data_IF_684677886599
#
_entry.id   IF_684677886599
#
_cell.length_a   1.000
_cell.length_b   1.000
_cell.length_c   1.000
_cell.angle_alpha   90.00
_cell.angle_beta   90.00
_cell.angle_gamma   90.00
#
_symmetry.space_group_name_H-M   'P 1'
#
loop_
_entity.id
_entity.type
_entity.pdbx_description
1 polymer ?
#
# COMPACT_ATOMS: atom_id res chain seq x y z
N UNK A 1 -6.42 14.14 -20.89
CA UNK A 1 -4.98 14.48 -21.57
C UNK A 1 -3.93 13.50 -20.86
N UNK A 2 -3.05 12.83 -20.77
CA UNK A 2 -2.52 12.52 -19.64
C UNK A 2 -1.11 13.31 -19.22
N UNK A 3 -1.51 13.32 -18.03
CA UNK A 3 -0.49 14.13 -17.43
C UNK A 3 1.43 13.87 -17.35
N UNK A 4 1.11 12.20 -17.28
CA UNK A 4 2.47 11.82 -17.19
C UNK A 4 2.34 10.32 -17.91
N UNK A 5 3.69 10.05 -18.82
CA UNK A 5 3.52 9.27 -19.73
C UNK A 5 4.77 8.10 -19.51
N UNK A 6 4.70 6.87 -19.17
CA UNK A 6 5.78 5.73 -18.77
C UNK A 6 5.97 5.13 -19.94
N UNK A 7 7.03 4.91 -20.60
CA UNK A 7 7.20 3.52 -21.48
C UNK A 7 8.12 3.08 -21.22
N UNK A 8 7.98 1.61 -20.90
CA UNK A 8 8.07 0.25 -20.55
C UNK A 8 9.11 -0.30 -21.69
N UNK A 9 10.76 -0.08 -21.10
CA UNK A 9 11.73 -0.89 -21.98
C UNK A 9 12.64 -1.86 -21.24
N UNK A 10 11.74 -1.99 -20.41
CA UNK A 10 12.16 -3.40 -19.44
C UNK A 10 12.19 -4.89 -20.16
N UNK A 11 13.62 -5.64 -20.18
CA UNK A 11 13.59 -6.53 -20.93
C UNK A 11 13.95 -6.68 -22.58
N UNK A 12 13.53 -5.36 -23.06
CA UNK A 12 14.27 -5.31 -24.62
C UNK A 12 16.11 -5.40 -24.48
N UNK A 13 16.09 -6.56 -25.25
CA UNK A 13 17.49 -6.60 -25.53
C UNK A 13 17.81 -5.69 -26.97
N UNK A 14 18.38 -4.44 -26.55
CA UNK A 14 18.63 -3.50 -27.68
C UNK A 14 19.99 -4.26 -28.62
N UNK A 15 19.80 -5.36 -29.78
CA UNK A 15 20.90 -5.93 -30.10
C UNK A 15 21.67 -5.09 -30.96
N UNK A 16 23.28 -5.15 -30.79
CA UNK A 16 23.90 -3.86 -31.56
C UNK A 16 23.61 -3.85 -33.01
N UNK A 17 22.70 -3.96 -33.45
CA UNK A 17 21.97 -3.75 -35.19
C UNK A 17 21.61 -2.17 -35.08
N UNK A 18 22.27 -1.42 -35.57
CA UNK A 18 21.57 -0.11 -35.77
C UNK A 18 20.27 0.23 -36.19
N UNK A 19 19.70 -0.98 -36.72
CA UNK A 19 18.10 -0.64 -36.76
C UNK A 19 16.89 -0.77 -35.34
N UNK A 20 17.67 -1.18 -34.66
CA UNK A 20 16.89 -1.32 -33.35
C UNK A 20 17.18 -0.05 -32.31
N UNK A 21 18.33 0.55 -32.59
CA UNK A 21 18.40 2.00 -32.41
C UNK A 21 17.56 3.14 -32.99
N UNK A 22 17.70 3.09 -34.18
CA UNK A 22 17.19 4.15 -34.79
C UNK A 22 15.44 3.69 -34.58
N UNK A 23 14.61 2.88 -34.81
CA UNK A 23 13.54 2.81 -34.47
C UNK A 23 13.03 3.16 -33.11
N UNK A 24 13.39 2.35 -32.04
CA UNK A 24 13.54 3.56 -30.49
C UNK A 24 13.64 4.61 -30.45
N UNK A 25 14.96 5.26 -31.74
CA UNK A 25 14.77 7.36 -31.38
C UNK A 25 13.73 7.74 -32.16
N UNK A 26 12.91 7.18 -32.80
CA UNK A 26 11.92 7.40 -33.97
C UNK A 26 10.44 7.28 -32.98
N UNK A 27 10.82 6.30 -32.16
CA UNK A 27 9.23 6.04 -30.95
C UNK A 27 9.30 7.25 -29.96
N UNK A 28 11.03 7.47 -29.42
CA UNK A 28 11.16 8.28 -28.45
C UNK A 28 10.82 9.86 -28.67
N UNK A 29 11.22 10.49 -30.05
CA UNK A 29 10.94 11.43 -30.61
C UNK A 29 9.32 12.24 -30.85
N UNK A 30 8.67 10.97 -31.74
CA UNK A 30 7.22 10.77 -31.95
C UNK A 30 6.78 10.87 -30.36
N UNK A 31 6.88 10.18 -29.54
CA UNK A 31 6.08 10.15 -27.75
C UNK A 31 6.34 11.98 -27.23
N UNK A 32 7.63 12.49 -27.61
CA UNK A 32 8.25 13.24 -27.19
C UNK A 32 7.64 14.82 -27.59
N UNK A 33 7.51 14.58 -29.34
CA UNK A 33 6.80 15.66 -30.25
C UNK A 33 5.19 15.49 -29.79
N UNK A 34 4.26 14.20 -29.78
CA UNK A 34 3.12 14.28 -29.08
C UNK A 34 2.53 14.41 -27.52
N UNK A 35 3.49 14.44 -26.79
CA UNK A 35 3.44 14.42 -25.52
C UNK A 35 4.32 15.96 -24.43
N UNK A 36 5.61 16.24 -24.86
CA UNK A 36 6.20 17.49 -24.44
C UNK A 36 5.77 18.04 -23.89
N UNK A 37 4.72 18.83 -24.61
CA UNK A 37 3.75 19.87 -24.44
C UNK A 37 2.76 20.17 -23.42
N UNK A 38 2.15 18.90 -23.42
CA UNK A 38 1.08 18.59 -22.48
C UNK A 38 1.44 17.35 -20.74
N UNK A 39 2.36 16.64 -21.31
CA UNK A 39 2.98 15.75 -19.98
C UNK A 39 3.55 16.52 -19.16
N UNK A 40 3.33 16.59 -17.74
CA UNK A 40 4.57 17.45 -16.75
C UNK A 40 5.47 15.74 -16.54
N UNK A 41 5.08 14.72 -17.18
CA UNK A 41 6.28 13.65 -16.62
C UNK A 41 6.60 12.81 -17.45
N UNK A 42 7.40 12.70 -18.15
CA UNK A 42 7.96 11.48 -19.34
C UNK A 42 8.95 10.62 -19.19
N UNK A 43 8.91 9.46 -18.39
CA UNK A 43 9.16 8.53 -17.47
C UNK A 43 10.03 7.14 -18.97
N UNK A 44 11.16 7.21 -18.47
CA UNK A 44 11.41 5.68 -19.13
C UNK A 44 11.65 4.38 -18.22
N UNK A 45 10.91 3.12 -18.13
CA UNK A 45 11.71 2.26 -17.07
C UNK A 45 12.41 1.31 -18.06
N UNK A 46 13.63 0.90 -17.31
CA UNK A 46 14.56 0.13 -17.87
C UNK A 46 15.61 -0.48 -17.00
N UNK A 47 15.98 -1.76 -17.22
CA UNK A 47 16.87 -2.44 -16.66
C UNK A 47 18.45 -3.30 -16.67
N UNK A 48 19.47 -2.47 -16.63
CA UNK A 48 20.64 -2.78 -17.04
C UNK A 48 21.16 -1.35 -17.68
N UNK A 49 22.05 -0.72 -17.53
CA UNK A 49 22.87 0.28 -17.81
C UNK A 49 22.35 0.36 -19.71
N UNK A 50 21.53 1.26 -19.97
CA UNK A 50 22.18 2.14 -21.52
C UNK A 50 23.32 2.48 -21.27
N UNK A 51 24.35 1.76 -20.60
CA UNK A 51 26.07 2.14 -20.90
C UNK A 51 26.63 0.99 -22.25
N UNK A 52 26.72 1.53 -23.36
CA UNK A 52 27.62 0.93 -24.11
C UNK A 52 28.74 -0.02 -23.13
N UNK A 53 28.52 -1.13 -22.97
CA UNK A 53 30.43 -1.41 -22.73
C UNK A 53 31.13 -1.49 -23.18
N UNK A 54 32.30 -0.74 -22.25
CA UNK A 54 33.43 -0.42 -22.95
C UNK A 54 33.87 -1.88 -22.74
N UNK A 55 34.13 -3.10 -23.68
CA UNK A 55 34.74 -4.09 -24.04
C UNK A 55 35.66 -4.09 -24.86
N UNK A 56 37.27 -3.89 -24.34
CA UNK A 56 38.56 -3.89 -25.36
C UNK A 56 38.65 -2.92 -26.34
N UNK A 57 39.99 -2.69 -26.07
CA UNK A 57 40.86 -2.46 -27.68
C UNK A 57 40.38 -2.84 -28.77
N UNK A 58 39.83 -2.18 -30.29
CA UNK A 58 39.95 -2.50 -31.31
C UNK A 58 38.25 -3.30 -31.77
N UNK A 59 37.04 -2.44 -31.20
CA UNK A 59 35.81 -1.84 -32.20
C UNK A 59 35.54 -0.85 -32.23
N UNK A 60 36.11 0.02 -33.30
CA UNK A 60 35.79 1.55 -33.67
C UNK A 60 34.39 0.92 -34.55
N UNK A 61 33.13 0.88 -33.75
CA UNK A 61 31.95 1.12 -34.66
C UNK A 61 31.41 2.36 -33.74
N UNK A 62 31.48 2.89 -34.85
CA UNK A 62 30.41 4.43 -35.34
C UNK A 62 29.73 4.60 -34.20
N UNK A 63 30.72 5.42 -32.95
CA UNK A 63 30.15 6.19 -32.43
C UNK A 63 29.80 8.10 -32.38
N UNK A 64 29.33 8.23 -33.82
CA UNK A 64 29.23 9.93 -34.48
C UNK A 64 27.41 9.50 -34.50
N UNK A 65 26.84 8.67 -34.37
CA UNK A 65 24.92 8.92 -34.40
C UNK A 65 24.56 8.73 -32.69
N UNK A 66 25.22 8.94 -31.92
CA UNK A 66 24.87 8.71 -30.40
C UNK A 66 24.58 9.98 -29.73
N UNK A 67 25.08 10.96 -30.67
CA UNK A 67 24.54 12.76 -29.91
C UNK A 67 23.52 12.30 -29.83
N UNK A 68 22.49 12.26 -30.84
CA UNK A 68 20.63 12.60 -30.59
C UNK A 68 20.55 12.05 -29.55
N UNK A 69 20.05 10.52 -29.71
CA UNK A 69 19.75 10.01 -28.65
C UNK A 69 19.90 9.70 -26.63
N UNK A 70 21.42 10.14 -26.85
CA UNK A 70 21.90 11.00 -25.24
C UNK A 70 21.30 12.22 -25.29
N UNK A 71 20.67 13.32 -26.07
CA UNK A 71 20.15 14.36 -26.25
C UNK A 71 18.34 14.19 -25.74
N UNK A 72 18.16 13.40 -26.55
CA UNK A 72 16.89 13.01 -26.06
C UNK A 72 16.43 12.45 -24.79
N UNK A 73 17.49 11.30 -24.82
CA UNK A 73 17.03 11.11 -23.41
C UNK A 73 17.23 11.43 -21.98
N UNK A 74 18.03 13.13 -22.16
CA UNK A 74 18.00 14.31 -21.12
C UNK A 74 16.68 14.54 -21.13
N UNK A 75 15.58 14.38 -21.92
CA UNK A 75 14.28 14.89 -21.69
C UNK A 75 13.07 13.92 -21.00
N UNK A 76 14.09 12.75 -20.61
CA UNK A 76 13.00 11.89 -19.96
C UNK A 76 13.31 11.22 -18.90
N UNK A 77 13.08 11.49 -17.70
CA UNK A 77 13.56 10.65 -16.75
C UNK A 77 13.75 9.32 -16.57
N UNK A 78 14.81 8.92 -16.23
CA UNK A 78 14.79 7.60 -16.71
C UNK A 78 14.90 6.17 -15.20
N UNK A 79 14.41 5.64 -14.81
CA UNK A 79 13.97 4.83 -13.74
C UNK A 79 15.00 3.22 -13.72
N UNK A 80 16.05 3.71 -13.61
CA UNK A 80 16.17 1.92 -13.88
C UNK A 80 16.52 1.02 -12.24
N UNK A 81 16.24 0.25 -11.43
CA UNK A 81 16.16 -0.53 -10.87
C UNK A 81 16.11 -2.23 -10.75
N UNK A 82 16.31 -2.89 -9.69
CA UNK A 82 16.40 -4.46 -9.72
C UNK A 82 15.11 -5.39 -10.43
N UNK A 83 14.18 -4.31 -10.14
CA UNK A 83 12.71 -4.98 -10.50
C UNK A 83 12.06 -4.22 -10.68
N UNK A 84 10.73 -5.36 -10.82
CA UNK A 84 9.12 -4.22 -11.35
C UNK A 84 8.81 -3.13 -10.77
N UNK A 85 8.44 -4.17 -9.95
CA UNK A 85 8.03 -3.39 -8.46
C UNK A 85 8.68 -2.58 -7.95
N UNK A 86 10.59 -2.43 -7.73
CA UNK A 86 10.81 -1.59 -7.29
C UNK A 86 11.08 -0.10 -8.51
N UNK A 87 10.55 -0.60 -9.66
CA UNK A 87 10.92 0.96 -10.16
C UNK A 87 9.38 1.66 -10.62
N UNK A 88 8.19 0.34 -10.57
CA UNK A 88 7.00 1.41 -10.47
C UNK A 88 6.96 1.69 -8.79
N UNK A 89 7.37 1.45 -8.26
CA UNK A 89 7.20 1.74 -6.73
C UNK A 89 7.87 3.18 -6.83
N UNK A 90 9.18 3.55 -7.55
CA UNK A 90 10.13 5.12 -7.56
C UNK A 90 9.37 6.03 -8.68
N UNK A 91 8.63 5.49 -9.82
CA UNK A 91 7.77 6.19 -10.86
C UNK A 91 6.45 6.47 -9.87
N UNK A 92 5.62 5.88 -8.99
CA UNK A 92 4.22 5.96 -8.17
C UNK A 92 4.72 7.78 -6.88
N UNK A 93 6.05 7.63 -6.37
CA UNK A 93 6.24 8.30 -5.76
C UNK A 93 6.86 9.90 -6.52
N UNK A 94 7.52 9.38 -7.55
CA UNK A 94 7.35 10.61 -8.22
C UNK A 94 6.63 11.62 -8.66
N UNK A 95 5.36 10.96 -9.15
CA UNK A 95 3.99 11.06 -10.02
C UNK A 95 3.26 11.88 -8.48
N UNK A 96 3.20 11.40 -7.21
CA UNK A 96 2.61 11.60 -6.61
C UNK A 96 3.72 12.89 -5.99
N UNK A 97 4.79 13.17 -5.94
CA UNK A 97 5.23 14.35 -5.40
C UNK A 97 5.02 15.68 -6.41
N UNK A 98 5.04 15.24 -7.85
CA UNK A 98 4.03 15.66 -8.83
C UNK A 98 2.73 16.13 -8.92
N UNK A 99 2.05 15.23 -7.84
CA UNK A 99 0.34 15.58 -7.42
C UNK A 99 -0.37 15.21 -9.23
N UNK A 100 0.19 14.22 -9.90
CA UNK A 100 -0.57 13.88 -11.17
C UNK A 100 -1.40 12.30 -10.86
N UNK A 101 -2.05 12.72 -11.62
CA UNK A 101 -3.70 11.01 -11.80
C UNK A 101 -3.69 10.85 -12.88
N UNK A 102 -3.42 11.11 -13.67
CA UNK A 102 -3.99 10.82 -15.52
C UNK A 102 -1.99 10.32 -16.02
N UNK A 103 -2.53 8.71 -16.08
CA UNK A 103 -1.28 8.15 -16.78
C UNK A 103 -1.12 7.26 -17.90
N UNK A 104 -0.17 7.71 -19.27
CA UNK A 104 -0.24 6.93 -20.33
C UNK A 104 0.44 6.43 -20.13
N UNK A 105 0.71 4.58 -20.28
CA UNK A 105 1.66 3.64 -20.34
C UNK A 105 1.65 3.23 -21.70
N UNK A 106 3.00 3.39 -22.56
CA UNK A 106 3.33 2.80 -23.57
C UNK A 106 4.54 1.64 -23.38
N UNK A 107 3.52 0.48 -23.72
CA UNK A 107 4.54 -0.64 -23.09
C UNK A 107 4.04 -2.19 -24.83
N UNK A 108 5.13 -2.96 -24.78
CA UNK A 108 4.85 -3.85 -25.61
C UNK A 108 3.88 -4.71 -25.09
N UNK A 109 3.41 -5.25 -26.49
CA UNK A 109 2.05 -5.91 -25.91
C UNK A 109 1.82 -7.24 -25.40
N UNK A 110 3.11 -8.02 -25.30
CA UNK A 110 3.23 -9.21 -24.57
C UNK A 110 3.37 -8.73 -23.11
N UNK A 111 3.75 -7.44 -23.07
CA UNK A 111 4.50 -7.21 -21.27
C UNK A 111 2.37 -6.10 -20.90
N UNK A 112 2.05 -6.06 -21.55
CA UNK A 112 1.44 -5.42 -21.36
C UNK A 112 -0.09 -5.76 -20.29
N UNK A 113 -0.33 -7.18 -19.98
CA UNK A 113 -0.93 -7.83 -19.17
C UNK A 113 -0.26 -7.87 -17.77
N UNK A 114 0.97 -8.00 -17.63
CA UNK A 114 2.18 -7.95 -16.64
C UNK A 114 2.26 -6.69 -16.17
N UNK A 115 1.85 -5.75 -16.94
CA UNK A 115 2.38 -4.32 -16.34
C UNK A 115 1.22 -4.00 -15.46
N UNK A 116 -0.04 -4.45 -16.22
CA UNK A 116 -1.45 -4.34 -15.44
C UNK A 116 -1.66 -4.76 -14.09
N UNK A 117 -1.11 -6.11 -14.25
CA UNK A 117 -1.03 -6.91 -12.92
C UNK A 117 -0.16 -5.68 -11.46
N UNK A 118 0.82 -5.32 -11.98
CA UNK A 118 1.73 -4.97 -10.80
C UNK A 118 0.95 -3.44 -10.90
N UNK A 119 0.77 -2.70 -11.33
CA UNK A 119 -0.49 -1.38 -11.32
C UNK A 119 -1.83 -1.56 -10.81
N UNK A 120 -2.44 -2.79 -10.67
CA UNK A 120 -3.25 -3.13 -9.89
C UNK A 120 -2.94 -3.19 -8.68
N UNK A 121 -2.05 -3.72 -8.32
CA UNK A 121 -1.10 -4.17 -6.44
C UNK A 121 -0.67 -2.78 -6.44
N UNK A 122 0.26 -1.57 -7.17
CA UNK A 122 0.78 -0.83 -6.65
C UNK A 122 0.06 0.48 -6.76
N UNK A 123 -0.84 0.49 -7.13
CA UNK A 123 -1.87 2.15 -7.38
C UNK A 123 -2.87 1.78 -6.89
N UNK A 124 -3.81 2.69 -6.81
CA UNK A 124 -5.04 2.66 -6.78
C UNK A 124 -6.38 3.64 -7.51
N UNK A 125 -7.17 3.28 -7.25
CA UNK A 125 -8.50 3.92 -8.12
C UNK A 125 -8.85 5.69 -8.07
N UNK A 126 -7.24 5.65 -7.54
CA UNK A 126 -7.20 7.91 -7.73
C UNK A 126 -6.44 8.03 -8.75
N UNK A 127 -5.69 7.16 -9.89
CA UNK A 127 -4.74 6.76 -10.98
C UNK A 127 -5.94 6.39 -11.87
N UNK A 128 -6.03 6.94 -13.13
CA UNK A 128 -6.34 6.79 -14.13
C UNK A 128 -5.14 6.26 -14.98
N UNK A 129 -5.33 4.97 -16.07
CA UNK A 129 -4.22 4.35 -16.84
C UNK A 129 -5.01 4.46 -18.26
N UNK A 130 -4.18 4.86 -18.87
CA UNK A 130 -4.83 4.49 -20.63
C UNK A 130 -3.33 3.43 -20.89
N UNK A 131 -3.43 2.63 -22.01
CA UNK A 131 -2.41 1.94 -22.63
C UNK A 131 -2.57 1.98 -24.00
N UNK A 132 -0.84 2.12 -24.22
CA UNK A 132 -0.78 2.16 -25.94
C UNK A 132 0.54 1.36 -26.10
N UNK A 133 0.53 0.79 -27.17
CA UNK A 133 1.30 -0.39 -27.48
C UNK A 133 2.66 0.15 -28.55
N UNK A 134 3.72 -0.47 -27.79
CA UNK A 134 5.14 0.01 -28.10
C UNK A 134 5.46 -0.74 -29.31
N UNK A 135 5.03 0.14 -30.85
CA UNK A 135 5.15 -0.32 -31.74
C UNK A 135 6.69 -0.21 -32.63
N UNK A 136 7.78 -1.54 -32.01
CA UNK A 136 9.11 -2.01 -32.10
C UNK A 136 8.58 -2.82 -33.47
N UNK A 137 9.30 -2.49 -34.70
CA UNK A 137 9.63 -3.21 -35.55
C UNK A 137 10.64 -4.12 -35.90
N UNK A 138 10.46 -4.99 -35.44
CA UNK A 138 11.54 -6.04 -34.82
C UNK A 138 11.46 -6.76 -36.02
N UNK A 139 12.00 -6.58 -37.31
CA UNK A 139 11.84 -7.62 -38.17
C UNK A 139 13.44 -8.19 -37.93
N UNK A 140 13.11 -9.38 -37.16
CA UNK A 140 13.41 -10.92 -37.32
C UNK A 140 13.88 -11.72 -36.14
N UNK A 141 12.87 -13.06 -36.07
CA UNK A 141 13.52 -14.14 -35.71
C UNK A 141 12.84 -14.45 -34.26
N UNK A 142 11.53 -15.54 -34.28
CA UNK A 142 11.05 -16.48 -33.21
C UNK A 142 10.78 -15.88 -32.21
N UNK A 143 9.37 -14.70 -32.26
CA UNK A 143 8.68 -15.18 -31.42
C UNK A 143 7.38 -15.46 -32.07
N UNK A 144 6.59 -16.87 -32.02
CA UNK A 144 6.01 -17.27 -32.67
C UNK A 144 4.88 -16.28 -32.23
N UNK A 145 4.08 -16.07 -33.12
CA UNK A 145 2.56 -15.00 -32.83
C UNK A 145 1.48 -16.09 -32.23
N UNK A 146 1.91 -16.18 -31.19
CA UNK A 146 0.74 -17.16 -30.02
C UNK A 146 -0.49 -16.12 -30.22
N UNK A 147 -1.71 -16.58 -30.95
CA UNK A 147 -2.67 -15.27 -30.65
C UNK A 147 -3.44 -16.83 -29.09
N UNK A 148 -1.99 -16.17 -28.31
CA UNK A 148 -2.87 -16.96 -26.93
C UNK A 148 -3.44 -15.22 -26.41
N UNK A 149 -4.41 -15.53 -25.46
CA UNK A 149 -5.17 -14.92 -24.54
C UNK A 149 -4.28 -14.16 -23.98
N UNK A 150 -3.93 -12.38 -23.65
CA UNK A 150 -2.89 -12.84 -22.49
C UNK A 150 -3.71 -12.34 -21.42
N UNK A 151 -3.65 -13.35 -20.62
CA UNK A 151 -4.26 -13.62 -19.74
C UNK A 151 -2.77 -14.10 -18.60
N UNK A 152 -2.87 -13.35 -17.53
CA UNK A 152 -1.85 -13.78 -16.39
C UNK A 152 -2.25 -15.46 -15.88
N UNK A 153 -1.04 -16.19 -15.56
CA UNK A 153 -1.59 -17.31 -14.81
C UNK A 153 -1.67 -16.88 -13.33
N UNK A 154 -2.14 -18.07 -12.71
CA UNK A 154 -2.23 -17.80 -11.05
C UNK A 154 -0.88 -17.67 -10.64
N UNK A 155 0.20 -18.92 -11.17
CA UNK A 155 1.73 -18.68 -11.12
C UNK A 155 2.05 -17.62 -11.20
N UNK A 156 1.94 -17.16 -12.27
CA UNK A 156 2.84 -15.38 -12.37
C UNK A 156 2.08 -14.03 -11.52
N UNK A 157 1.11 -14.02 -11.41
CA UNK A 157 0.48 -13.36 -10.38
C UNK A 157 0.81 -13.43 -8.64
N UNK A 158 1.26 -14.73 -8.68
CA UNK A 158 1.87 -14.86 -7.06
C UNK A 158 3.49 -14.36 -7.11
N UNK A 159 3.67 -14.69 -8.20
CA UNK A 159 5.39 -14.15 -8.30
C UNK A 159 5.20 -12.52 -8.18
N UNK A 160 4.32 -12.01 -8.91
CA UNK A 160 4.14 -10.50 -8.71
C UNK A 160 3.72 -10.13 -7.15
N UNK A 161 3.26 -10.82 -6.99
CA UNK A 161 2.84 -10.55 -5.22
C UNK A 161 3.89 -10.81 -4.60
N UNK A 162 4.81 -11.78 -4.51
CA UNK A 162 5.71 -12.15 -3.69
C UNK A 162 6.75 -11.29 -4.50
N UNK A 163 7.59 -10.54 -5.30
CA UNK A 163 8.27 -9.56 -6.05
C UNK A 163 7.88 -8.21 -5.10
N UNK A 164 6.36 -7.81 -5.11
CA UNK A 164 6.07 -6.49 -4.12
C UNK A 164 6.42 -6.67 -2.97
N UNK A 165 6.05 -7.63 -2.47
CA UNK A 165 5.76 -8.28 -0.49
C UNK A 165 7.71 -7.81 -0.49
N UNK A 166 8.35 -8.52 -0.85
CA UNK A 166 9.29 -8.79 -1.06
C UNK A 166 10.45 -7.62 -1.29
N UNK A 167 9.79 -6.67 -2.00
CA UNK A 167 10.75 -5.26 -2.16
C UNK A 167 10.04 -4.22 -0.91
N UNK A 168 8.46 -4.74 -0.70
CA UNK A 168 8.09 -3.22 0.74
C UNK A 168 9.17 -3.76 1.54
N UNK A 169 8.98 -5.08 1.81
CA UNK A 169 9.75 -5.55 2.79
C UNK A 169 10.97 -4.88 3.46
N UNK A 170 11.64 -4.95 2.15
CA UNK A 170 13.00 -4.38 1.89
C UNK A 170 13.26 -2.48 2.84
N UNK A 171 12.01 -1.91 2.34
CA UNK A 171 12.13 -0.59 2.16
C UNK A 171 12.39 -0.47 4.04
N UNK A 172 13.18 0.99 4.39
CA UNK A 172 13.67 1.65 5.79
C UNK A 172 11.97 1.53 6.48
N UNK A 173 12.01 1.85 7.14
CA UNK A 173 10.65 2.58 8.22
C UNK A 173 11.05 4.36 8.20
N UNK A 174 10.61 4.62 7.99
CA UNK A 174 9.92 6.25 7.66
C UNK A 174 9.81 6.67 9.04
N UNK A 175 10.26 8.13 9.41
CA UNK A 175 9.77 8.90 10.48
C UNK A 175 9.91 8.12 11.93
N UNK A 176 11.49 7.41 11.83
CA UNK A 176 12.20 6.44 13.00
C UNK A 176 11.14 5.27 13.23
N UNK A 177 11.49 4.98 14.18
CA UNK A 177 10.95 3.43 15.27
C UNK A 177 9.28 2.99 15.25
N UNK A 178 8.78 2.18 14.81
CA UNK A 178 7.21 1.97 15.79
C UNK A 178 7.18 2.24 17.16
N UNK A 179 6.36 2.79 17.68
CA UNK A 179 6.07 2.83 18.53
C UNK A 179 4.87 2.67 19.27
N UNK A 180 4.73 1.56 20.00
CA UNK A 180 3.22 1.50 20.25
C UNK A 180 2.92 1.88 22.04
N UNK A 181 2.12 2.49 22.33
CA UNK A 181 1.99 3.35 23.46
C UNK A 181 1.01 2.24 24.10
N UNK A 182 1.28 1.75 25.83
CA UNK A 182 0.50 0.60 26.26
C UNK A 182 0.24 1.85 27.57
N UNK A 183 -0.50 0.52 28.79
CA UNK A 183 -1.03 1.42 29.95
C UNK A 183 -0.37 0.06 30.54
N UNK A 184 -0.22 0.26 32.18
CA UNK A 184 0.20 -0.84 32.99
C UNK A 184 -1.44 -1.03 33.47
N UNK A 185 -2.61 -0.39 33.67
CA UNK A 185 -4.45 -0.64 33.53
C UNK A 185 -4.48 -1.74 32.74
N UNK A 186 -4.10 -2.49 31.81
CA UNK A 186 -4.63 -3.53 31.32
C UNK A 186 -3.83 -4.62 31.42
N UNK A 187 -3.77 -5.86 32.19
CA UNK A 187 -3.27 -6.63 32.12
C UNK A 187 -2.28 -7.59 31.41
N UNK A 188 -1.22 -8.32 31.78
CA UNK A 188 -0.37 -8.31 30.54
C UNK A 188 -0.97 -10.10 29.77
N UNK A 189 -2.02 -10.35 30.34
CA UNK A 189 -2.43 -11.56 29.54
C UNK A 189 -3.25 -11.02 27.99
N UNK A 190 -3.33 -9.58 27.49
CA UNK A 190 -3.83 -8.77 26.88
C UNK A 190 -2.43 -8.51 26.20
N UNK A 191 -2.81 -8.39 24.71
CA UNK A 191 -1.79 -7.84 23.65
C UNK A 191 -2.58 -6.22 23.62
N UNK A 192 -2.22 -5.54 24.09
CA UNK A 192 -2.60 -4.34 23.53
C UNK A 192 -1.95 -2.76 23.38
N UNK A 193 -2.41 -1.57 22.31
CA UNK A 193 -1.40 -0.89 21.83
C UNK A 193 -1.98 0.41 21.42
N UNK A 194 -1.64 1.66 21.94
CA UNK A 194 -1.83 2.69 20.80
C UNK A 194 -0.58 2.96 20.09
N UNK A 195 -0.80 2.13 18.37
CA UNK A 195 0.43 3.12 17.55
C UNK A 195 0.59 3.90 17.38
N UNK A 196 1.46 5.15 16.94
CA UNK A 196 1.92 6.35 16.49
C UNK A 196 2.14 6.17 15.09
N UNK A 197 2.37 6.97 14.18
CA UNK A 197 2.76 7.58 12.92
C UNK A 197 3.47 7.23 12.38
N UNK A 198 5.34 7.05 13.11
CA UNK A 198 6.42 6.04 12.98
C UNK A 198 6.30 4.90 12.88
N UNK A 199 7.84 4.65 12.01
CA UNK A 199 8.29 3.21 11.59
C UNK A 199 7.21 2.48 10.42
N UNK A 200 7.02 2.94 9.72
CA UNK A 200 6.08 2.84 8.79
C UNK A 200 6.91 2.92 7.04
N UNK A 201 5.88 2.63 6.07
CA UNK A 201 6.58 2.44 4.90
C UNK A 201 5.74 3.85 4.22
N UNK A 202 4.42 4.22 4.72
CA UNK A 202 3.64 4.98 3.68
C UNK A 202 4.70 6.60 3.40
N UNK A 203 4.73 6.90 2.68
CA UNK A 203 5.39 8.06 2.14
C UNK A 203 4.43 9.42 1.71
N UNK A 204 3.87 9.06 1.30
CA UNK A 204 2.41 10.45 1.27
C UNK A 204 2.07 10.94 2.25
N UNK A 205 2.73 12.79 2.36
CA UNK A 205 2.71 13.37 3.64
C UNK A 205 1.35 13.17 4.72
N UNK A 206 0.19 13.29 3.73
CA UNK A 206 -0.83 12.99 4.99
C UNK A 206 -1.14 11.63 5.36
N UNK A 207 -0.37 10.72 5.15
CA UNK A 207 -0.50 9.30 5.33
C UNK A 207 0.92 8.51 6.64
N UNK A 208 1.88 9.49 6.22
CA UNK A 208 3.02 9.10 6.23
C UNK A 208 3.13 9.19 7.97
N UNK A 209 3.92 8.19 8.54
CA UNK A 209 4.61 6.45 7.71
C UNK A 209 3.59 5.42 8.04
N UNK A 210 2.89 5.41 9.17
CA UNK A 210 2.41 4.15 9.34
C UNK A 210 0.78 3.92 9.04
N UNK A 211 0.60 4.25 7.97
CA UNK A 211 -1.12 4.21 7.57
C UNK A 211 -1.61 2.34 7.42
N UNK A 212 -2.11 2.40 8.40
CA UNK A 212 -3.04 0.96 8.11
C UNK A 212 -4.45 0.82 7.85
N UNK A 213 -4.70 1.78 6.76
CA UNK A 213 -5.84 1.87 6.01
C UNK A 213 -5.58 2.54 4.82
N UNK A 214 -6.55 1.58 3.61
CA UNK A 214 -6.22 1.86 2.13
C UNK A 214 -8.19 1.92 2.10
N UNK A 215 -7.95 2.48 0.51
CA UNK A 215 -9.43 2.67 -0.17
C UNK A 215 -9.16 3.30 -1.30
N UNK A 216 -10.50 3.17 -2.28
CA UNK A 216 -10.44 3.89 -3.81
C UNK A 216 -9.92 5.46 -3.84
N UNK A 217 -9.88 6.05 -2.87
CA UNK A 217 -10.27 7.46 -2.63
C UNK A 217 -8.68 7.80 -1.98
N UNK A 218 -8.09 7.50 -1.48
CA UNK A 218 -6.67 7.24 -0.85
C UNK A 218 -5.18 6.64 -2.06
N UNK A 219 -4.36 7.28 -1.86
CA UNK A 219 -3.16 7.09 -3.10
C UNK A 219 -2.73 5.84 -2.24
N UNK A 220 -2.66 5.24 -0.77
CA UNK A 220 -1.83 4.52 -0.21
C UNK A 220 -2.58 2.60 -1.08
N UNK A 221 -1.76 2.11 -1.40
CA UNK A 221 -2.43 0.94 -1.69
C UNK A 221 -2.54 -0.20 -0.75
N UNK A 222 -3.31 -1.24 -1.02
CA UNK A 222 -3.74 -2.13 0.03
C UNK A 222 -1.84 -3.06 0.27
N UNK A 223 -1.28 -3.45 -0.61
CA UNK A 223 -0.49 -3.86 -0.19
C UNK A 223 1.05 -2.91 0.71
N UNK A 224 0.81 -1.27 0.42
CA UNK A 224 1.43 -0.80 1.74
C UNK A 224 0.90 -1.15 3.08
N UNK A 225 -0.24 -0.76 2.81
CA UNK A 225 -1.15 -1.24 4.32
C UNK A 225 -0.43 -2.24 4.97
N UNK A 226 -0.86 -3.89 4.27
CA UNK A 226 -0.35 -4.54 4.66
C UNK A 226 0.82 -4.96 4.91
N UNK A 227 1.73 -4.43 4.42
CA UNK A 227 3.29 -4.65 4.98
C UNK A 227 3.98 -3.43 6.37
N UNK A 228 2.87 -2.31 6.49
CA UNK A 228 2.54 -1.80 7.71
C UNK A 228 2.19 -2.57 8.95
N UNK A 229 0.74 -3.54 8.17
CA UNK A 229 0.39 -4.23 9.23
C UNK A 229 1.42 -5.22 9.62
N UNK A 230 1.75 -6.08 9.05
CA UNK A 230 2.69 -6.91 9.54
C UNK A 230 3.88 -6.38 10.40
N UNK A 231 4.00 -5.42 9.70
CA UNK A 231 5.40 -4.59 11.14
C UNK A 231 4.58 -4.32 12.48
N UNK A 232 3.63 -3.98 12.13
CA UNK A 232 3.07 -3.98 13.55
C UNK A 232 2.65 -4.92 14.41
N UNK A 233 2.08 -6.10 13.50
CA UNK A 233 1.90 -7.84 13.82
C UNK A 233 3.30 -8.17 14.85
N UNK A 234 4.29 -8.20 13.87
CA UNK A 234 5.89 -8.50 14.35
C UNK A 234 6.22 -7.82 15.61
N UNK A 235 5.77 -6.79 15.78
CA UNK A 235 6.79 -5.73 17.04
C UNK A 235 5.33 -5.67 18.38
N UNK A 236 4.07 -6.09 17.74
CA UNK A 236 3.41 -6.04 18.93
C UNK A 236 2.93 -7.85 19.40
N UNK A 237 3.19 -8.90 18.71
CA UNK A 237 3.42 -10.19 18.87
C UNK A 237 1.88 -10.93 18.41
N UNK A 238 1.33 -10.13 17.51
CA UNK A 238 0.10 -11.07 16.92
C UNK A 238 0.18 -11.58 15.51
N UNK A 239 -0.88 -12.77 15.12
CA UNK A 239 -1.32 -12.80 13.90
C UNK A 239 -1.92 -11.79 13.00
N UNK A 240 -0.96 -11.23 11.86
CA UNK A 240 -1.95 -10.43 11.27
C UNK A 240 -2.93 -10.95 10.15
N UNK A 241 -3.08 -12.38 10.04
CA UNK A 241 -4.45 -12.84 9.12
C UNK A 241 -5.54 -12.92 10.29
N UNK A 242 -5.46 -13.09 11.65
CA UNK A 242 -5.94 -12.65 12.75
C UNK A 242 -6.76 -11.23 13.15
N UNK A 243 -6.47 -10.80 11.82
CA UNK A 243 -6.38 -9.12 12.74
C UNK A 243 -8.07 -8.36 11.90
N UNK A 244 -8.95 -8.01 12.59
CA UNK A 244 -10.20 -7.58 12.09
C UNK A 244 -10.19 -6.20 12.87
N UNK A 245 -10.25 -5.08 12.26
CA UNK A 245 -10.96 -3.95 12.02
C UNK A 245 -12.47 -3.51 11.94
N UNK A 246 -12.87 -2.44 13.17
CA UNK A 246 -14.02 -1.55 13.04
C UNK A 246 -14.47 -1.37 11.23
N UNK A 247 -15.87 -1.39 11.41
CA UNK A 247 -16.02 -1.17 9.56
C UNK A 247 -17.65 0.26 10.11
N UNK A 248 -16.67 1.31 10.31
CA UNK A 248 -17.47 2.96 10.84
C UNK A 248 -18.14 3.25 10.06
N UNK A 249 -19.79 3.39 10.69
CA UNK A 249 -20.47 4.46 9.74
C UNK A 249 -21.12 5.54 11.06
N UNK A 250 -20.21 5.98 11.97
CA UNK A 250 -20.49 6.59 13.03
C UNK A 250 -22.06 6.36 13.29
N UNK A 251 -22.42 5.23 13.55
CA UNK A 251 -23.94 4.48 14.18
C UNK A 251 -23.30 4.29 15.40
N UNK A 252 -23.99 3.62 16.18
CA UNK A 252 -23.78 2.58 17.27
C UNK A 252 -24.16 1.08 17.58
N UNK A 253 -23.39 0.73 16.01
CA UNK A 253 -23.45 -0.89 16.46
C UNK A 253 -22.01 -1.79 16.76
N UNK A 254 -22.94 -2.66 17.49
CA UNK A 254 -21.37 -3.25 17.82
C UNK A 254 -21.20 -4.62 17.36
N UNK A 255 -20.57 -5.26 16.56
CA UNK A 255 -19.53 -6.74 16.12
C UNK A 255 -19.28 -7.66 17.70
N UNK A 256 -20.20 -8.23 17.76
CA UNK A 256 -19.60 -9.06 18.78
C UNK A 256 -19.55 -10.63 17.79
N UNK A 257 -17.85 -11.19 18.17
CA UNK A 257 -17.57 -11.53 17.58
C UNK A 257 -18.34 -13.66 17.70
N UNK A 258 -18.14 -14.43 16.71
CA UNK A 258 -18.95 -15.55 16.85
C UNK A 258 -20.46 -15.14 16.28
N UNK A 259 -21.14 -13.67 16.29
CA UNK A 259 -22.13 -13.74 15.60
C UNK A 259 -22.16 -13.03 14.38
N UNK A 260 -23.16 -12.97 13.77
CA UNK A 260 -23.72 -12.35 12.19
C UNK A 260 -22.73 -10.74 12.16
N UNK A 261 -22.06 -11.19 11.72
CA UNK A 261 -20.91 -9.31 11.28
C UNK A 261 -22.12 -8.52 10.59
N UNK A 262 -22.29 -7.67 11.52
CA UNK A 262 -23.01 -6.29 10.51
C UNK A 262 -22.40 -5.73 9.43
N UNK A 263 -23.09 -4.90 8.46
CA UNK A 263 -22.33 -4.40 8.03
C UNK A 263 -21.54 -3.02 8.02
N UNK A 264 -21.90 -2.66 9.14
CA UNK A 264 -21.15 -1.46 9.64
C UNK A 264 -21.31 -1.81 10.91
N UNK A 265 -20.27 -1.36 11.78
CA UNK A 265 -20.12 -0.75 13.22
C UNK A 265 -18.74 -0.45 13.60
N UNK A 266 -18.90 0.14 14.64
CA UNK A 266 -18.16 1.58 15.32
C UNK A 266 -17.22 1.10 16.68
N UNK A 267 -17.68 -0.48 16.80
CA UNK A 267 -16.64 -1.30 17.95
C UNK A 267 -17.16 -2.78 17.60
N UNK A 268 -15.95 -3.51 17.89
CA UNK A 268 -16.14 -4.78 18.09
C UNK A 268 -15.80 -5.48 19.68
N UNK A 269 -16.09 -6.43 19.72
CA UNK A 269 -16.39 -7.38 21.12
C UNK A 269 -15.29 -8.92 20.79
N UNK A 270 -14.68 -9.69 21.51
CA UNK A 270 -14.64 -11.34 21.37
C UNK A 270 -13.70 -11.45 22.79
N UNK A 271 -14.43 -12.81 22.95
CA UNK A 271 -13.60 -13.80 24.05
C UNK A 271 -12.98 -14.99 23.16
N UNK A 272 -12.24 -14.37 21.95
CA UNK A 272 -11.89 -15.42 20.95
C UNK A 272 -10.23 -15.09 21.65
N UNK A 273 -9.22 -16.07 21.56
CA UNK A 273 -7.78 -16.18 21.71
C UNK A 273 -6.89 -15.70 20.40
N UNK A 274 -5.96 -15.12 20.40
CA UNK A 274 -5.20 -15.09 19.20
C UNK A 274 -6.02 -14.66 18.29
N UNK A 275 -7.10 -13.67 18.66
CA UNK A 275 -7.65 -12.85 17.25
C UNK A 275 -7.64 -11.11 17.92
N UNK A 276 -6.71 -10.21 17.01
CA UNK A 276 -6.88 -8.63 17.25
C UNK A 276 -8.13 -7.91 16.66
N UNK A 277 -8.51 -7.52 17.74
CA UNK A 277 -9.32 -6.27 17.81
C UNK A 277 -8.45 -4.67 17.19
N UNK A 278 -9.41 -3.97 16.24
CA UNK A 278 -8.93 -3.05 16.32
C UNK A 278 -9.70 -1.86 15.91
N UNK A 279 -9.77 -1.05 16.52
CA UNK A 279 -10.52 1.03 16.11
C UNK A 279 -9.00 1.90 15.23
N UNK A 280 -9.39 1.63 14.20
CA UNK A 280 -8.65 2.72 12.96
C UNK A 280 -9.05 4.20 13.38
N UNK A 281 -8.44 4.86 13.59
CA UNK A 281 -8.95 6.42 13.65
C UNK A 281 -7.41 7.59 13.47
N UNK A 282 -8.37 9.26 12.89
CA UNK A 282 -7.87 10.03 13.26
C UNK A 282 -8.46 11.17 13.62
N UNK A 283 -8.40 11.33 14.78
CA UNK A 283 -9.28 12.45 15.43
C UNK A 283 -10.21 11.93 16.46
N UNK A 284 -10.37 10.89 16.31
CA UNK A 284 -11.86 10.32 17.11
C UNK A 284 -10.92 9.71 18.45
N UNK A 285 -11.72 9.61 19.24
CA UNK A 285 -11.57 8.99 20.33
C UNK A 285 -11.47 7.41 20.62
N UNK A 286 -10.30 6.70 20.64
CA UNK A 286 -10.50 5.66 20.34
C UNK A 286 -10.25 4.45 21.96
N UNK A 287 -10.90 3.33 21.73
CA UNK A 287 -11.11 3.10 23.59
C UNK A 287 -11.04 1.77 23.56
N UNK A 288 -10.03 1.28 24.24
CA UNK A 288 -9.76 -0.42 24.63
C UNK A 288 -10.41 -0.54 25.83
N UNK A 289 -10.71 -1.87 25.93
CA UNK A 289 -11.44 -2.87 26.62
C UNK A 289 -11.25 -3.91 27.19
N UNK A 290 -10.54 -4.94 28.25
CA UNK A 290 -9.78 -5.87 28.62
C UNK A 290 -11.07 -6.07 29.93
N UNK A 291 -11.64 -7.44 30.05
CA UNK A 291 -12.14 -8.40 31.17
C UNK A 291 -11.19 -9.44 31.15
N UNK A 292 -10.37 -9.15 32.17
CA UNK A 292 -9.29 -10.72 32.83
C UNK A 292 -10.22 -11.71 33.16
N UNK A 293 -11.46 -11.53 33.83
CA UNK A 293 -12.21 -12.46 34.58
C UNK A 293 -12.75 -13.70 33.55
N UNK A 294 -13.51 -12.81 32.48
CA UNK A 294 -13.89 -13.40 31.65
C UNK A 294 -12.92 -13.87 30.05
N UNK A 295 -11.79 -13.34 30.32
CA UNK A 295 -11.10 -13.14 29.15
C UNK A 295 -11.55 -12.86 27.58
N UNK A 296 -12.37 -11.06 27.85
CA UNK A 296 -12.59 -11.03 27.19
C UNK A 296 -12.22 -9.36 26.48
N UNK A 297 -11.91 -9.24 25.52
CA UNK A 297 -11.85 -7.83 24.80
C UNK A 297 -12.27 -7.38 24.31
N UNK A 298 -12.23 -5.74 23.99
CA UNK A 298 -13.21 -5.00 22.78
C UNK A 298 -12.35 -3.61 22.67
N UNK A 299 -12.85 -2.95 21.29
CA UNK A 299 -12.41 -2.17 20.69
C UNK A 299 -13.65 -0.81 20.35
N UNK A 300 -13.86 0.34 20.75
CA UNK A 300 -14.76 0.94 20.27
C UNK A 300 -14.44 2.30 19.60
N UNK A 301 -14.46 3.31 18.41
CA UNK A 301 -14.72 4.43 18.24
C UNK A 301 -15.44 5.03 18.44
N UNK A 302 -14.73 6.40 18.87
CA UNK A 302 -16.24 7.45 19.30
C UNK A 302 -15.01 8.53 18.61
N UNK A 303 -16.24 8.94 17.57
CA UNK A 303 -16.60 10.26 16.62
C UNK A 303 -16.24 11.77 17.74
N UNK A 304 -16.44 12.66 17.20
CA UNK A 304 -16.64 13.91 17.86
C UNK A 304 -18.07 14.03 18.83
N UNK A 305 -17.58 13.57 19.66
CA UNK A 305 -18.44 13.84 21.20
C UNK A 305 -20.25 13.73 20.92
N UNK A 306 -21.06 12.87 19.94
CA UNK A 306 -22.47 12.99 19.66
C UNK A 306 -22.48 11.40 20.60
N UNK A 307 -23.73 11.69 20.91
CA UNK A 307 -24.28 10.77 22.20
C UNK A 307 -24.33 9.36 21.40
N UNK A 308 -24.18 9.34 20.48
CA UNK A 308 -24.29 8.24 19.23
C UNK A 308 -22.59 7.15 20.02
N UNK A 309 -21.72 8.20 20.36
CA UNK A 309 -20.43 6.86 21.09
C UNK A 309 -20.47 6.48 22.28
N UNK A 310 -21.33 7.39 22.73
CA UNK A 310 -21.49 6.95 24.34
C UNK A 310 -22.40 5.87 24.15
N UNK A 311 -22.94 5.44 23.34
CA UNK A 311 -23.90 4.15 23.46
C UNK A 311 -22.84 2.95 22.97
N UNK A 312 -22.11 3.56 22.00
CA UNK A 312 -21.27 2.30 21.58
C UNK A 312 -20.17 1.93 22.50
N UNK A 313 -19.85 2.73 23.51
CA UNK A 313 -18.90 3.10 24.94
C UNK A 313 -19.97 2.01 25.56
N UNK A 314 -20.92 2.34 25.95
CA UNK A 314 -22.08 1.70 26.99
C UNK A 314 -22.46 0.40 26.35
N UNK A 315 -22.44 0.21 25.31
CA UNK A 315 -23.05 -1.34 24.30
C UNK A 315 -21.56 -1.62 24.76
N UNK A 316 -20.38 -2.34 24.25
CA UNK A 316 -19.40 -2.21 24.40
C UNK A 316 -18.94 -3.11 26.43
N UNK A 317 -19.08 -2.13 27.04
CA UNK A 317 -19.36 -2.70 28.30
C UNK A 317 -20.48 -3.39 29.03
N UNK A 318 -21.61 -3.51 28.49
CA UNK A 318 -23.01 -3.96 28.62
C UNK A 318 -22.71 -5.51 28.25
N UNK A 319 -21.87 -5.75 26.48
CA UNK A 319 -21.38 -6.86 26.25
C UNK A 319 -20.23 -7.43 26.74
N UNK A 320 -19.46 -6.93 27.72
CA UNK A 320 -18.60 -7.65 28.27
C UNK A 320 -19.31 -8.17 29.36
N UNK A 321 -19.96 -7.34 29.98
CA UNK A 321 -20.93 -7.40 31.38
C UNK A 321 -21.92 -8.41 31.34
N UNK A 322 -22.94 -8.56 30.76
CA UNK A 322 -23.96 -9.22 30.52
C UNK A 322 -23.88 -10.93 29.47
N UNK A 323 -22.49 -10.83 29.69
CA UNK A 323 -22.25 -12.43 29.57
C UNK A 323 -22.91 -13.47 30.61
N UNK A 324 -24.00 -12.47 31.80
CA UNK A 324 -24.57 -13.09 32.94
C UNK A 324 -26.00 -13.07 32.72
N UNK A 325 -26.44 -14.20 32.83
CA UNK A 325 -28.22 -14.02 32.65
C UNK A 325 -28.59 -13.59 33.85
N UNK A 326 -29.54 -12.28 33.27
CA UNK A 326 -30.40 -12.06 34.03
C UNK A 326 -30.05 -10.84 35.15
N UNK A 327 -30.15 -9.44 35.06
CA UNK A 327 -29.61 -7.81 35.51
C UNK A 327 -30.97 -8.16 37.16
N UNK A 328 -29.87 -8.62 38.03
CA UNK A 328 -29.75 -7.91 39.32
C UNK A 328 -29.17 -7.72 40.47
N UNK A 329 -28.60 -6.89 40.16
CA UNK A 329 -27.56 -5.99 41.15
C UNK A 329 -26.38 -6.02 40.33
N UNK A 330 -25.71 -4.30 40.09
CA UNK A 330 -24.67 -3.63 40.12
C UNK A 330 -23.49 -3.57 40.88
N UNK A 331 -22.37 -4.33 41.05
CA UNK A 331 -21.50 -4.22 41.90
C UNK A 331 -20.18 -3.42 40.49
N UNK A 332 -19.57 -2.56 40.75
CA UNK A 332 -18.46 -2.26 40.07
C UNK A 332 -18.08 -2.86 39.02
N UNK A 333 -17.81 -2.63 37.61
CA UNK A 333 -17.10 -3.95 36.93
C UNK A 333 -16.35 -4.26 36.92
N UNK A 334 -15.70 -5.36 37.15
CA UNK A 334 -14.39 -6.35 36.97
C UNK A 334 -13.70 -5.93 35.82
N UNK A 335 -13.98 -5.06 34.86
CA UNK A 335 -12.99 -4.82 33.48
C UNK A 335 -12.27 -3.43 33.55
N UNK A 336 -11.76 -2.85 33.27
CA UNK A 336 -10.57 -1.91 32.32
C UNK A 336 -11.24 -1.52 31.26
N UNK A 337 -11.56 -0.49 31.31
CA UNK A 337 -11.40 0.75 29.91
C UNK A 337 -10.43 1.99 30.06
N UNK A 338 -9.55 1.87 29.07
CA UNK A 338 -8.39 2.92 28.90
C UNK A 338 -9.25 3.79 27.76
N UNK A 339 -9.01 5.13 28.05
CA UNK A 339 -8.77 6.32 26.95
C UNK A 339 -7.65 6.85 27.22
N UNK A 340 -7.53 7.04 25.87
CA UNK A 340 -5.92 7.76 25.51
C UNK A 340 -6.84 9.21 24.27
N UNK A 341 -6.78 10.16 25.59
CA UNK A 341 -7.19 11.60 25.21
C UNK A 341 -5.97 12.56 25.31
N UNK A 342 -5.79 13.48 23.80
CA UNK A 342 -5.12 14.49 23.18
C UNK A 342 -4.12 15.55 24.08
N UNK A 343 -2.96 14.98 24.34
CA UNK A 343 -1.81 16.21 25.38
C UNK A 343 -1.00 16.10 24.15
N UNK A 344 -0.88 17.67 23.87
CA UNK A 344 0.29 17.86 23.12
C UNK A 344 0.44 18.07 21.28
N UNK A 345 0.33 18.42 20.54
CA UNK A 345 0.48 19.10 19.54
C UNK A 345 0.88 18.05 17.97
N UNK A 346 1.40 17.00 18.61
CA UNK A 346 2.11 16.45 17.26
C UNK A 346 1.61 15.11 17.10
N UNK A 347 0.43 14.80 17.29
CA UNK A 347 0.40 13.18 17.05
C UNK A 347 -1.40 13.37 15.95
N UNK A 348 -1.42 13.62 14.88
CA UNK A 348 -2.64 13.43 14.07
C UNK A 348 -3.52 12.30 13.59
N UNK A 349 -2.68 10.84 14.13
CA UNK A 349 -3.43 9.93 13.69
C UNK A 349 -2.89 8.53 14.42
N UNK A 350 -4.30 7.97 15.08
CA UNK A 350 -3.40 7.29 15.98
C UNK A 350 -4.70 5.56 15.26
N UNK A 351 -3.29 4.34 15.64
CA UNK A 351 -4.41 3.10 15.21
C UNK A 351 -4.02 2.19 16.25
N UNK A 352 -5.12 1.58 16.78
CA UNK A 352 -5.66 1.04 18.13
C UNK A 352 -5.55 -0.49 17.56
N UNK A 353 -5.04 -1.21 18.80
CA UNK A 353 -4.95 -2.70 18.81
C UNK A 353 -5.33 -3.44 20.02
N UNK A 354 -6.28 -4.54 20.56
CA UNK A 354 -6.23 -4.86 21.40
C UNK A 354 -6.59 -6.50 20.47
N UNK A 355 -5.81 -7.81 21.46
CA UNK A 355 -5.38 -8.78 21.56
C UNK A 355 -5.74 -10.00 22.71
N UNK A 356 -6.13 -10.87 22.75
CA UNK A 356 -6.02 -11.52 24.11
C UNK A 356 -4.93 -13.11 24.17
N UNK A 357 -4.61 -12.84 24.50
CA UNK A 357 -3.49 -13.54 24.26
C UNK A 357 -2.88 -15.01 24.93
N UNK A 358 -3.56 -14.58 26.01
CA UNK A 358 -3.61 -15.54 27.40
C UNK A 358 -4.60 -16.59 26.80
#
# INVERSE_FOLDING_TARGET
MAEAVLIDLFGLKLNSQNNCHQTLLKTLNAVQNHHADKAKFLCIICCGNISCERGGENDICELETSNGLLTLLKEFETVSKPSMAASLYTIKQKIDEKNLSSIKVIVPMHRKTLMKAFIDQLFTEVYNFEFEDLQVSLKDGLLKQSTEINMITAHELEEIQNEIETYLRSLPALNGELAIITTPSIPDIFIHGFTTRTGGISYIPTLSSFNLFSSSKRRDPKVVVQENLRRLANAAGFNAEKFHRIKPDHASEVWIMGKKEPESYDAITTNQRGVTVAALGADCIPIVFADPVKKACGVAHSGNLQTHSIISILRVSDCLTRQIPTLTSVKPPDYTAQLMWRSSQSVLHYHQLCEIVA
#
